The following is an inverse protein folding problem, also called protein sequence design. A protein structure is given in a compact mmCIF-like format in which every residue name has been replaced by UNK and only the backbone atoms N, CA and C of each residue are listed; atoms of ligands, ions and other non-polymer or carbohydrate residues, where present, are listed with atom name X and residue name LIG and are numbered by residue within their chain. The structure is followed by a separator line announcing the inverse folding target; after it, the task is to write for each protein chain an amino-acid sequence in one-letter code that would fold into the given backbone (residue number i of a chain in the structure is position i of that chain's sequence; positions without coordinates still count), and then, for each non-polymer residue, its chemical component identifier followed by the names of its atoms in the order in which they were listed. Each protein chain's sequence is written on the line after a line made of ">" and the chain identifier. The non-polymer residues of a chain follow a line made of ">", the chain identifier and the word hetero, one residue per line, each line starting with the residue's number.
data_IF_571569635779
#
_entry.id   IF_571569635779
#
_cell.length_a   1.000
_cell.length_b   1.000
_cell.length_c   1.000
_cell.angle_alpha   90.00
_cell.angle_beta   90.00
_cell.angle_gamma   90.00
#
_symmetry.space_group_name_H-M   'P 1'
#
loop_
_entity.id
_entity.type
_entity.pdbx_description
1 polymer ?
#
# COMPACT_ATOMS: atom_id res chain seq x y z
N UNK A 1 -2.13 9.79 23.30
CA UNK A 1 -1.54 9.50 21.86
C UNK A 1 -1.00 10.79 20.98
N UNK A 2 0.01 10.20 19.94
CA UNK A 2 1.03 11.87 19.77
C UNK A 2 0.08 11.60 18.10
N UNK A 3 0.39 12.47 17.30
CA UNK A 3 -0.05 12.58 16.14
C UNK A 3 1.15 13.29 15.64
N UNK A 4 1.63 13.03 14.48
CA UNK A 4 3.10 13.89 14.01
C UNK A 4 2.67 13.38 12.38
N UNK A 5 3.14 14.74 11.86
CA UNK A 5 2.76 15.02 10.72
C UNK A 5 4.24 15.00 9.67
N UNK A 6 4.08 13.98 9.23
CA UNK A 6 5.54 13.86 8.52
C UNK A 6 5.32 12.84 6.89
N UNK A 7 6.46 12.99 5.77
CA UNK A 7 6.20 12.30 4.74
C UNK A 7 7.24 10.35 5.25
N UNK A 8 5.95 9.59 4.33
CA UNK A 8 6.67 8.20 5.24
C UNK A 8 8.44 8.57 4.31
N UNK A 9 8.94 8.78 3.44
CA UNK A 9 10.59 8.75 2.84
C UNK A 9 11.15 9.45 3.63
N UNK A 10 10.97 10.28 5.16
CA UNK A 10 11.59 10.60 5.90
C UNK A 10 11.66 10.22 7.62
N UNK A 11 10.77 9.15 7.72
CA UNK A 11 10.31 8.84 8.82
C UNK A 11 11.44 7.97 9.50
N UNK A 12 12.52 7.73 8.94
CA UNK A 12 13.80 7.25 9.56
C UNK A 12 14.16 8.37 10.15
N UNK A 13 14.61 9.35 9.59
CA UNK A 13 14.99 11.33 10.35
C UNK A 13 14.11 11.42 11.69
N UNK A 14 13.18 10.71 11.48
CA UNK A 14 12.14 10.62 12.58
C UNK A 14 12.69 9.33 14.00
N UNK A 15 12.64 8.68 13.64
CA UNK A 15 12.52 7.48 14.28
C UNK A 15 14.30 7.15 14.64
N UNK A 16 15.54 8.29 13.85
CA UNK A 16 16.87 8.33 14.78
C UNK A 16 16.31 8.44 15.90
N UNK A 17 15.78 9.29 16.69
CA UNK A 17 15.69 10.02 17.92
C UNK A 17 14.42 8.42 18.57
N UNK A 18 13.30 7.60 18.18
CA UNK A 18 12.43 7.15 18.60
C UNK A 18 13.41 5.60 18.34
N UNK A 19 13.44 5.13 18.76
CA UNK A 19 13.28 3.32 19.11
C UNK A 19 12.60 2.82 18.64
N UNK A 20 13.02 1.99 17.73
CA UNK A 20 12.43 1.36 17.02
C UNK A 20 10.63 0.48 16.90
N UNK A 21 9.76 0.37 16.45
CA UNK A 21 8.50 -0.23 16.89
C UNK A 21 8.31 -1.30 16.25
N UNK A 22 7.37 -1.72 17.92
CA UNK A 22 6.79 -2.89 17.76
C UNK A 22 5.52 -3.52 16.98
N UNK A 23 4.81 -2.30 16.34
CA UNK A 23 3.23 -2.20 15.48
C UNK A 23 3.55 -1.66 14.56
N UNK A 24 3.86 -2.05 13.03
CA UNK A 24 3.54 -0.81 12.05
C UNK A 24 2.25 -1.39 11.36
N UNK A 25 1.12 -0.45 11.15
CA UNK A 25 -0.23 -0.64 10.37
C UNK A 25 0.17 -0.04 9.35
N UNK A 26 0.32 -0.21 7.80
CA UNK A 26 -0.27 0.29 6.73
C UNK A 26 -1.17 -0.13 5.66
N UNK A 27 -2.36 0.70 6.18
CA UNK A 27 -3.85 0.10 5.38
C UNK A 27 -4.30 1.60 4.40
N UNK A 28 -4.82 0.73 3.43
CA UNK A 28 -5.00 1.60 2.14
C UNK A 28 -4.66 2.59 1.68
N UNK A 29 -3.34 2.83 1.90
CA UNK A 29 -2.20 3.86 1.22
C UNK A 29 -1.32 3.12 -0.02
N UNK A 30 -0.99 2.35 0.07
CA UNK A 30 0.33 1.79 -0.59
C UNK A 30 -0.16 1.73 -2.35
N UNK A 31 -1.49 1.56 -2.32
CA UNK A 31 -1.93 1.68 -3.81
C UNK A 31 -1.85 3.37 -4.12
N UNK A 32 -2.15 3.96 -3.46
CA UNK A 32 -1.57 5.47 -3.73
C UNK A 32 -0.49 6.28 -4.10
N UNK A 33 0.62 5.43 -3.59
CA UNK A 33 2.07 5.63 -4.18
C UNK A 33 2.49 5.15 -5.48
N UNK A 34 3.90 5.92 -5.48
CA UNK A 34 4.56 5.75 -7.26
C UNK A 34 5.53 4.16 -6.76
N UNK A 35 6.15 4.60 -5.59
CA UNK A 35 7.82 3.93 -5.06
C UNK A 35 6.84 3.04 -3.87
N UNK A 36 6.07 1.89 -3.87
CA UNK A 36 5.56 0.94 -3.49
C UNK A 36 6.36 -0.22 -2.54
N UNK A 37 7.47 -0.54 -3.42
CA UNK A 37 8.25 -1.65 -2.78
C UNK A 37 9.30 -0.74 -1.87
N UNK A 38 10.21 0.69 -2.22
CA UNK A 38 10.59 1.11 -1.00
C UNK A 38 9.69 1.88 -0.19
N UNK A 39 8.64 1.80 0.02
CA UNK A 39 7.92 2.25 1.34
C UNK A 39 7.75 1.21 2.06
N UNK A 40 7.07 -0.02 1.97
CA UNK A 40 7.39 -1.46 2.24
C UNK A 40 8.52 -1.69 3.39
N UNK A 41 9.67 -1.61 3.02
CA UNK A 41 11.05 -1.77 3.02
C UNK A 41 11.38 -0.59 3.80
N UNK A 42 11.41 0.59 3.68
CA UNK A 42 11.36 1.50 5.02
C UNK A 42 10.41 1.32 6.30
N UNK A 43 9.47 0.93 6.12
CA UNK A 43 8.31 0.60 7.20
C UNK A 43 8.97 -0.70 7.64
N UNK A 44 9.71 -1.99 6.62
CA UNK A 44 10.09 -3.10 7.71
C UNK A 44 11.28 -2.66 7.94
N UNK A 45 12.08 -2.14 7.89
CA UNK A 45 13.62 -1.39 8.99
C UNK A 45 13.62 -0.95 9.90
N UNK A 46 12.44 -0.36 10.42
CA UNK A 46 11.76 0.60 11.39
C UNK A 46 11.51 -0.31 12.63
N UNK A 47 11.03 -2.06 12.31
CA UNK A 47 10.18 -3.18 13.40
C UNK A 47 11.78 -3.78 14.08
N UNK A 48 11.13 -3.93 15.27
CA UNK A 48 12.51 -4.60 16.05
C UNK A 48 11.89 -5.75 15.94
N UNK A 49 12.96 -6.63 15.90
CA UNK A 49 13.09 -8.62 15.68
C UNK A 49 11.17 -8.86 16.75
N UNK A 50 10.97 -9.31 16.28
CA UNK A 50 9.75 -9.76 16.99
C UNK A 50 8.23 -8.80 17.04
N UNK A 51 9.06 -7.94 16.36
CA UNK A 51 7.33 -7.02 16.19
C UNK A 51 7.11 -7.14 15.00
N UNK A 52 5.42 -6.49 14.39
CA UNK A 52 4.44 -6.84 13.46
C UNK A 52 4.61 -5.71 12.57
N UNK A 53 4.25 -6.05 10.83
CA UNK A 53 4.26 -5.40 10.12
C UNK A 53 2.57 -5.79 9.25
N UNK A 54 1.39 -5.05 9.83
CA UNK A 54 -0.21 -5.28 9.33
C UNK A 54 -0.11 -4.70 7.92
N UNK A 55 -0.25 -5.03 6.90
CA UNK A 55 -0.63 -4.04 5.82
C UNK A 55 -1.67 -4.86 5.18
N UNK A 56 -2.34 -3.77 4.43
CA UNK A 56 -3.56 -3.59 4.17
C UNK A 56 -3.64 -3.36 2.58
N UNK A 57 -4.00 -3.37 1.53
CA UNK A 57 -3.81 -2.95 -0.16
C UNK A 57 -5.28 -3.18 -0.88
N UNK A 58 -5.21 -2.35 -1.67
CA UNK A 58 -6.13 -2.64 -2.82
C UNK A 58 -5.49 -3.97 -3.90
N UNK A 59 -6.11 -4.75 -3.67
CA UNK A 59 -5.62 -5.98 -4.38
C UNK A 59 -6.16 -6.13 -6.15
N UNK A 60 -5.16 -6.20 -7.09
CA UNK A 60 -5.38 -5.63 -8.71
C UNK A 60 -6.20 -7.09 -8.95
N UNK A 61 -6.13 -8.06 -7.80
CA UNK A 61 -7.46 -9.31 -9.39
C UNK A 61 -8.67 -9.30 -8.65
N UNK A 62 -9.13 -8.60 -7.33
CA UNK A 62 -9.57 -8.26 -6.84
C UNK A 62 -10.59 -7.21 -7.89
N UNK A 63 -9.93 -6.03 -8.04
CA UNK A 63 -10.31 -5.08 -8.98
C UNK A 63 -10.91 -6.07 -10.28
N UNK A 64 -10.02 -6.60 -10.73
CA UNK A 64 -10.79 -7.28 -12.18
C UNK A 64 -11.15 -8.22 -11.65
N UNK A 65 -11.58 -9.42 -10.83
CA UNK A 65 -12.88 -9.53 -10.62
C UNK A 65 -14.18 -9.14 -10.52
N UNK A 66 -14.13 -7.77 -9.71
CA UNK A 66 -14.87 -7.15 -9.38
C UNK A 66 -15.52 -6.46 -10.95
N UNK A 67 -15.21 -6.18 -11.65
CA UNK A 67 -15.34 -5.49 -13.20
C UNK A 67 -16.10 -6.70 -14.07
N UNK A 68 -15.59 -8.12 -13.66
CA UNK A 68 -16.14 -9.03 -14.62
C UNK A 68 -17.28 -9.65 -13.96
N UNK A 69 -17.84 -9.26 -12.72
CA UNK A 69 -19.35 -9.68 -11.88
C UNK A 69 -19.80 -8.69 -12.42
N UNK A 70 -19.68 -7.73 -12.90
CA UNK A 70 -20.58 -6.16 -12.86
C UNK A 70 -20.65 -5.40 -14.53
N UNK A 71 -20.12 -7.40 -15.20
CA UNK A 71 -20.24 -6.98 -17.32
C UNK A 71 -19.23 -5.83 -17.32
N UNK A 72 -18.33 -5.01 -16.40
CA UNK A 72 -17.84 -4.03 -17.29
C UNK A 72 -15.99 -5.11 -17.70
N UNK A 73 -16.37 -5.96 -18.43
CA UNK A 73 -15.25 -6.83 -19.33
C UNK A 73 -14.06 -6.22 -20.61
N UNK A 74 -14.40 -4.91 -20.25
CA UNK A 74 -13.75 -3.93 -21.09
C UNK A 74 -12.89 -3.17 -19.79
N UNK A 75 -13.14 -3.02 -18.69
CA UNK A 75 -12.26 -3.02 -17.68
C UNK A 75 -11.64 -4.10 -17.19
N UNK A 76 -12.15 -5.46 -16.86
CA UNK A 76 -11.48 -6.60 -16.36
C UNK A 76 -10.10 -6.98 -17.43
N UNK A 77 -10.02 -6.63 -18.33
CA UNK A 77 -8.68 -6.79 -18.97
C UNK A 77 -6.78 -6.19 -18.74
N UNK A 78 -6.68 -7.15 -18.49
CA UNK A 78 -5.39 -6.66 -18.10
C UNK A 78 -4.68 -5.29 -18.78
N UNK A 79 -3.96 -4.46 -18.06
CA UNK A 79 -3.24 -3.09 -18.61
C UNK A 79 -4.36 -2.17 -18.83
N UNK A 80 -5.44 -2.31 -18.66
CA UNK A 80 -6.87 -1.33 -19.31
C UNK A 80 -6.48 -0.31 -17.72
N UNK A 81 -6.24 0.80 -18.03
CA UNK A 81 -6.32 1.90 -17.25
C UNK A 81 -8.03 2.41 -16.62
N UNK A 82 -8.01 1.49 -15.52
CA UNK A 82 -9.34 2.25 -14.67
C UNK A 82 -9.79 2.91 -14.36
N UNK A 83 -9.35 3.97 -14.50
CA UNK A 83 -9.39 5.07 -13.81
C UNK A 83 -10.34 6.44 -14.09
N UNK A 84 -11.65 7.06 -13.67
CA UNK A 84 -12.66 7.53 -14.25
C UNK A 84 -12.46 8.45 -13.44
N UNK A 85 -12.36 10.32 -14.05
CA UNK A 85 -12.53 11.10 -13.26
C UNK A 85 -13.22 11.63 -12.12
N UNK A 86 -12.56 11.79 -10.70
CA UNK A 86 -13.55 11.80 -9.44
C UNK A 86 -13.49 10.03 -8.64
N UNK A 87 -13.21 9.09 -9.71
CA UNK A 87 -12.96 7.83 -8.69
C UNK A 87 -12.34 8.02 -8.17
N UNK A 88 -12.54 6.63 -6.42
CA UNK A 88 -12.14 6.60 -5.76
C UNK A 88 -10.77 5.08 -6.17
N UNK A 89 -11.03 5.06 -7.28
CA UNK A 89 -10.19 3.59 -7.72
C UNK A 89 -8.95 3.78 -7.52
N UNK A 90 -7.97 3.37 -7.08
CA UNK A 90 -6.60 3.43 -6.53
C UNK A 90 -5.68 3.22 -8.10
N UNK A 91 -4.56 4.49 -7.95
CA UNK A 91 -3.76 4.14 -9.72
C UNK A 91 -2.98 3.04 -9.46
N UNK A 92 -2.71 2.59 -8.62
CA UNK A 92 -1.35 1.52 -8.51
C UNK A 92 -2.00 0.39 -7.67
N UNK A 93 -3.14 -0.64 -7.80
CA UNK A 93 -3.42 -1.89 -7.37
C UNK A 93 -2.40 -2.75 -7.38
N UNK A 94 -2.06 -3.53 -6.37
CA UNK A 94 -1.16 -4.47 -6.40
C UNK A 94 -1.51 -5.52 -6.08
N UNK A 95 -0.60 -6.35 -7.17
CA UNK A 95 -0.94 -8.55 -7.49
C UNK A 95 -0.54 -8.67 -5.70
N UNK A 96 -1.04 -9.48 -5.31
CA UNK A 96 -0.19 -9.94 -3.47
C UNK A 96 0.70 -10.82 -3.60
N UNK A 97 0.92 -11.43 -5.00
CA UNK A 97 2.01 -12.18 -4.68
C UNK A 97 3.50 -10.90 -4.76
N UNK A 98 3.56 -9.15 -5.19
CA UNK A 98 4.56 -8.62 -5.23
C UNK A 98 4.33 -7.90 -3.57
N UNK A 99 3.66 -8.17 -2.82
CA UNK A 99 3.33 -7.57 -1.10
C UNK A 99 4.12 -8.73 -0.27
N UNK A 100 4.02 -9.90 -0.83
CA UNK A 100 4.13 -10.72 0.20
C UNK A 100 5.70 -11.49 0.03
N UNK A 101 6.74 -10.93 -0.40
CA UNK A 101 7.99 -11.44 -0.81
C UNK A 101 9.06 -10.60 -0.10
#
# INVERSE_FOLDING_TARGET
>A
MQFIHFSLQNITQYLTEMRAVDLVLFYAVIEWISEQKSAIKTLADIINPGGAFSIMFYNANGLVMRNAVLDNFHLATPNIQRRRKGSLTPLNPLLPETVYQ
#
